data_IF_421733146356
#
_entry.id   IF_421733146356
#
_cell.length_a   1.000
_cell.length_b   1.000
_cell.length_c   1.000
_cell.angle_alpha   90.00
_cell.angle_beta   90.00
_cell.angle_gamma   90.00
#
_symmetry.space_group_name_H-M   'P 1'
#
loop_
_entity.id
_entity.type
_entity.pdbx_description
1 polymer ?
#
# COMPACT_ATOMS: atom_id res chain seq x y z
N UNK A 1 28.42 4.39 -8.49
CA UNK A 1 27.82 4.11 -9.81
C UNK A 1 28.29 2.90 -10.94
N UNK A 2 27.44 1.95 -10.83
CA UNK A 2 28.15 0.64 -11.76
C UNK A 2 28.02 1.05 -12.91
N UNK A 3 29.20 0.85 -13.59
CA UNK A 3 29.45 0.91 -14.95
C UNK A 3 29.40 -0.07 -15.36
N UNK A 4 28.46 -0.75 -15.90
CA UNK A 4 28.38 -2.40 -16.20
C UNK A 4 27.38 -3.37 -16.84
N UNK A 5 26.44 -2.29 -17.92
CA UNK A 5 25.26 -2.61 -18.41
C UNK A 5 25.87 -2.18 -20.10
N UNK A 6 26.81 -1.71 -20.52
CA UNK A 6 27.09 -1.53 -21.74
C UNK A 6 26.01 -1.26 -22.84
N UNK A 7 26.19 -1.35 -23.43
CA UNK A 7 25.28 -1.77 -25.48
C UNK A 7 24.29 -2.99 -24.88
N UNK A 8 24.36 -3.63 -23.80
CA UNK A 8 23.20 -4.61 -24.00
C UNK A 8 21.88 -4.00 -23.31
N UNK A 9 22.45 -3.01 -22.31
CA UNK A 9 20.92 -2.71 -21.48
C UNK A 9 19.82 -1.95 -23.05
N UNK A 10 20.66 -1.18 -23.95
CA UNK A 10 19.79 -0.78 -24.51
C UNK A 10 18.77 -1.90 -25.94
N UNK A 11 19.06 -2.93 -25.59
CA UNK A 11 18.16 -3.92 -26.02
C UNK A 11 17.17 -4.75 -25.67
N UNK A 12 16.78 -4.56 -24.05
CA UNK A 12 15.39 -4.61 -22.92
C UNK A 12 14.78 -3.29 -22.98
N UNK A 13 13.72 -3.63 -23.21
CA UNK A 13 12.35 -2.69 -22.35
C UNK A 13 12.52 -2.49 -21.17
N UNK A 14 13.43 -2.98 -20.09
CA UNK A 14 13.37 -2.85 -18.82
C UNK A 14 14.31 -3.60 -18.27
N UNK A 15 15.51 -2.88 -17.08
CA UNK A 15 16.77 -3.17 -16.76
C UNK A 15 16.71 -3.55 -14.84
N UNK A 16 16.17 -4.96 -14.56
CA UNK A 16 16.09 -4.91 -13.32
C UNK A 16 17.38 -4.99 -12.80
N UNK A 17 17.73 -4.70 -11.28
CA UNK A 17 19.24 -5.25 -11.03
C UNK A 17 18.54 -5.92 -9.26
N UNK A 18 19.17 -7.16 -9.74
CA UNK A 18 18.95 -7.75 -8.09
C UNK A 18 20.05 -8.05 -7.83
N UNK A 19 20.73 -7.65 -6.28
CA UNK A 19 21.51 -7.45 -5.23
C UNK A 19 21.50 -8.68 -4.11
N UNK A 20 22.51 -9.50 -4.00
CA UNK A 20 22.35 -10.79 -3.16
C UNK A 20 22.24 -9.72 -1.57
N UNK A 21 21.59 -10.25 -0.99
CA UNK A 21 20.81 -10.20 0.65
C UNK A 21 19.70 -9.34 0.96
N UNK A 22 19.92 -8.15 1.46
CA UNK A 22 18.91 -8.05 2.26
C UNK A 22 18.62 -6.26 1.67
N UNK A 23 17.39 -5.94 1.51
CA UNK A 23 16.95 -4.28 1.36
C UNK A 23 16.39 -3.94 2.96
N UNK A 24 17.01 -2.24 2.76
CA UNK A 24 16.76 -1.85 4.10
C UNK A 24 15.32 -2.13 4.95
N UNK A 25 14.39 -1.84 3.33
CA UNK A 25 12.67 -1.84 4.17
C UNK A 25 12.06 -3.18 4.51
N UNK A 26 13.22 -4.40 3.81
CA UNK A 26 12.60 -5.83 4.98
C UNK A 26 13.52 -6.09 6.38
N UNK A 27 13.96 -5.37 6.82
CA UNK A 27 15.16 -5.74 7.77
C UNK A 27 15.37 -4.79 9.24
N UNK A 28 14.95 -3.65 8.89
CA UNK A 28 15.35 -2.37 9.91
C UNK A 28 14.52 -2.28 11.11
N UNK A 29 12.93 -2.98 11.29
CA UNK A 29 12.20 -3.17 12.37
C UNK A 29 12.65 -4.71 13.01
N UNK A 30 12.76 -5.59 12.43
CA UNK A 30 13.01 -6.99 12.61
C UNK A 30 14.43 -7.40 13.51
N UNK A 31 15.42 -6.36 12.75
CA UNK A 31 17.01 -6.21 13.45
C UNK A 31 17.27 -4.84 13.69
N UNK A 32 16.21 -4.01 14.45
CA UNK A 32 16.46 -3.20 15.31
C UNK A 32 15.22 -3.45 16.17
N UNK A 33 14.30 -2.56 16.87
CA UNK A 33 13.25 -2.51 17.92
C UNK A 33 12.70 -3.97 18.12
N UNK A 34 12.94 -4.70 17.33
CA UNK A 34 11.94 -6.31 17.56
C UNK A 34 13.10 -7.15 18.58
N UNK A 35 14.46 -6.62 18.03
CA UNK A 35 15.78 -7.54 18.22
C UNK A 35 16.21 -7.08 19.24
N UNK A 36 16.42 -5.76 19.89
CA UNK A 36 17.21 -5.00 20.58
C UNK A 36 16.56 -4.12 21.56
N UNK A 37 16.76 -4.05 22.98
CA UNK A 37 15.54 -3.07 23.51
C UNK A 37 16.09 -1.72 22.82
N UNK A 38 17.38 -1.30 23.06
CA UNK A 38 18.00 0.07 22.86
C UNK A 38 19.02 0.14 22.17
N UNK A 39 19.01 0.78 21.27
CA UNK A 39 20.32 1.10 21.01
C UNK A 39 21.71 0.56 20.94
N UNK A 40 21.87 0.74 22.80
CA UNK A 40 22.85 0.53 23.51
C UNK A 40 23.55 -0.92 23.65
N UNK A 41 22.07 -1.75 23.78
CA UNK A 41 21.93 -3.46 23.34
C UNK A 41 22.73 -4.36 22.34
N UNK A 42 22.50 -3.84 21.23
CA UNK A 42 23.39 -4.05 19.92
C UNK A 42 24.41 -4.31 19.79
N UNK A 43 24.97 -5.70 19.65
CA UNK A 43 26.24 -7.06 20.37
C UNK A 43 26.95 -6.13 19.09
N UNK A 44 28.41 -5.95 19.20
CA UNK A 44 29.68 -5.35 18.06
C UNK A 44 29.14 -6.00 16.79
N UNK A 45 28.73 -7.52 16.92
CA UNK A 45 28.65 -8.40 15.41
C UNK A 45 27.51 -7.46 14.31
N UNK A 46 25.99 -6.70 15.12
CA UNK A 46 25.71 -6.16 14.52
C UNK A 46 25.36 -4.71 14.46
N UNK A 47 27.11 -4.12 15.11
CA UNK A 47 27.44 -2.46 15.14
C UNK A 47 27.82 -2.41 13.56
N UNK A 48 28.91 -0.54 13.87
CA UNK A 48 29.60 -0.44 12.88
C UNK A 48 30.86 -1.25 12.69
N UNK A 49 31.75 -1.27 11.69
CA UNK A 49 32.60 -2.04 11.55
C UNK A 49 34.21 -1.23 12.10
N UNK A 50 33.72 0.42 12.38
CA UNK A 50 34.33 1.31 13.44
C UNK A 50 34.03 1.20 14.42
N UNK A 51 34.80 0.48 15.49
CA UNK A 51 34.19 0.45 16.82
C UNK A 51 34.12 1.77 17.71
N UNK A 52 34.51 2.76 17.23
CA UNK A 52 34.27 4.34 17.51
C UNK A 52 33.17 4.86 16.92
N UNK A 53 32.03 4.04 16.40
CA UNK A 53 31.20 4.91 15.84
C UNK A 53 29.88 4.04 16.35
N UNK A 54 28.97 4.90 16.41
CA UNK A 54 27.30 3.79 17.02
C UNK A 54 27.78 2.88 15.90
N UNK A 55 26.85 1.87 16.87
CA UNK A 55 26.26 0.18 16.59
C UNK A 55 24.34 0.50 16.12
N UNK A 56 24.47 1.91 16.11
CA UNK A 56 22.80 2.09 15.93
C UNK A 56 23.08 2.84 14.21
N UNK A 57 22.13 3.12 13.34
CA UNK A 57 22.15 4.04 12.34
C UNK A 57 20.74 4.75 12.13
N UNK A 58 20.19 5.86 12.15
CA UNK A 58 18.71 6.69 11.51
C UNK A 58 18.33 5.47 10.63
N UNK A 59 16.70 5.62 10.29
CA UNK A 59 15.98 5.14 9.12
C UNK A 59 15.62 6.13 8.76
N UNK A 60 14.54 5.64 7.54
CA UNK A 60 13.55 6.76 6.89
C UNK A 60 12.42 6.74 7.84
N UNK A 61 12.14 5.45 8.63
CA UNK A 61 10.53 5.66 9.60
C UNK A 61 10.92 6.15 11.02
N UNK A 62 12.00 5.54 11.79
CA UNK A 62 12.26 5.65 13.00
C UNK A 62 13.66 5.68 13.29
N UNK A 63 13.79 6.39 14.77
CA UNK A 63 15.06 7.12 14.69
C UNK A 63 16.41 5.90 14.87
N UNK A 64 16.11 4.69 14.90
CA UNK A 64 16.85 4.43 14.89
C UNK A 64 17.01 2.42 14.74
N UNK A 65 18.06 1.95 13.96
CA UNK A 65 17.97 0.52 13.92
C UNK A 65 18.87 -0.30 13.87
N UNK A 66 19.61 -1.36 13.97
CA UNK A 66 20.94 -1.85 13.94
C UNK A 66 21.89 -1.43 12.87
N UNK A 67 23.12 -1.33 13.00
CA UNK A 67 23.82 -0.50 11.80
C UNK A 67 23.66 -1.31 10.51
N UNK A 68 24.12 -3.18 10.84
CA UNK A 68 24.10 -3.96 9.73
C UNK A 68 22.83 -4.04 8.97
N UNK A 69 21.53 -3.63 9.78
CA UNK A 69 20.31 -3.54 8.92
C UNK A 69 20.08 -2.21 8.05
N UNK A 70 21.00 -0.83 8.86
CA UNK A 70 20.65 0.19 7.65
C UNK A 70 21.60 0.50 6.81
N UNK A 71 22.86 -0.48 7.07
CA UNK A 71 24.15 -0.61 6.06
C UNK A 71 23.18 -1.26 4.58
N UNK A 72 22.16 -2.15 4.71
CA UNK A 72 21.59 -2.64 3.63
C UNK A 72 21.12 -1.51 2.73
N UNK A 73 20.93 -1.59 1.24
CA UNK A 73 20.46 -1.01 0.08
C UNK A 73 19.35 -1.02 0.34
N UNK A 74 18.95 0.90 0.49
CA UNK A 74 17.60 1.16 0.33
C UNK A 74 16.73 0.99 -1.17
N UNK A 75 16.12 0.06 -1.54
CA UNK A 75 15.28 0.12 -2.79
C UNK A 75 14.82 1.50 -3.56
N UNK A 76 15.48 2.07 -3.96
CA UNK A 76 15.62 3.45 -4.47
C UNK A 76 14.55 2.85 -5.41
N UNK A 77 13.49 4.09 -5.79
CA UNK A 77 12.84 3.89 -7.17
C UNK A 77 12.92 3.83 -8.21
N UNK A 78 14.12 3.18 -8.52
CA UNK A 78 15.06 2.72 -9.03
C UNK A 78 14.87 0.98 -9.30
N UNK A 79 14.60 0.50 -10.28
CA UNK A 79 14.29 -1.02 -10.27
C UNK A 79 15.37 -1.33 -9.92
N UNK A 80 15.52 -1.69 -8.81
CA UNK A 80 16.87 -2.35 -8.02
C UNK A 80 15.99 -2.92 -6.30
N UNK A 81 16.28 -4.07 -6.52
CA UNK A 81 15.91 -4.66 -4.70
C UNK A 81 16.88 -6.07 -4.31
N UNK A 82 17.08 -6.13 -2.90
CA UNK A 82 17.52 -7.08 -2.60
C UNK A 82 16.83 -8.47 -3.28
N UNK A 83 17.68 -9.75 -2.51
CA UNK A 83 16.81 -10.87 -2.86
C UNK A 83 15.96 -10.83 -1.68
N UNK A 84 15.33 -10.48 -0.69
CA UNK A 84 14.40 -10.72 0.03
C UNK A 84 13.55 -9.73 -0.44
N UNK A 85 13.15 -9.21 -1.24
CA UNK A 85 12.24 -7.79 -1.82
C UNK A 85 11.25 -8.56 -2.63
N UNK A 86 10.31 -9.87 -2.22
CA UNK A 86 9.16 -10.05 -2.48
C UNK A 86 8.94 -9.91 -4.00
N UNK A 87 8.50 -8.73 -4.09
CA UNK A 87 7.58 -8.42 -5.28
C UNK A 87 8.45 -6.98 -5.76
N UNK A 88 8.54 -7.41 -7.19
CA UNK A 88 9.40 -6.14 -7.92
C UNK A 88 8.38 -5.53 -8.98
N UNK A 89 6.87 -6.03 -8.47
CA UNK A 89 5.89 -5.10 -9.49
C UNK A 89 5.82 -3.87 -8.86
N UNK A 90 5.79 -3.01 -7.84
CA UNK A 90 5.95 -1.89 -7.32
C UNK A 90 6.47 -1.12 -8.04
N UNK A 91 7.65 -1.45 -8.35
CA UNK A 91 8.66 -0.90 -9.09
C UNK A 91 8.66 -0.60 -10.58
N UNK A 92 8.03 -1.86 -11.42
CA UNK A 92 7.58 -2.15 -12.25
C UNK A 92 6.09 -1.06 -12.36
N UNK A 93 5.13 -1.00 -11.63
CA UNK A 93 4.62 -0.04 -12.17
C UNK A 93 4.57 1.50 -12.07
N UNK A 94 5.80 2.04 -11.27
CA UNK A 94 5.88 3.32 -11.51
C UNK A 94 7.18 3.00 -13.15
N UNK A 95 7.98 2.18 -13.32
CA UNK A 95 8.40 2.15 -14.63
C UNK A 95 7.76 1.99 -15.84
N UNK A 96 6.58 1.49 -15.83
CA UNK A 96 5.96 0.76 -17.31
C UNK A 96 5.18 1.77 -17.09
N UNK A 97 3.90 2.26 -15.96
CA UNK A 97 2.73 2.84 -16.28
C UNK A 97 2.90 4.57 -15.68
N UNK A 98 4.10 4.63 -14.79
CA UNK A 98 4.25 6.11 -14.22
C UNK A 98 3.37 6.48 -12.96
N UNK A 99 2.96 5.53 -12.91
CA UNK A 99 1.71 5.75 -11.23
C UNK A 99 2.56 5.89 -10.10
N UNK A 100 2.11 7.19 -9.55
CA UNK A 100 2.73 7.04 -8.15
C UNK A 100 2.18 6.28 -6.86
N UNK A 101 3.21 6.70 -5.70
CA UNK A 101 2.96 5.82 -4.53
C UNK A 101 1.99 6.37 -4.18
N UNK A 102 1.27 5.72 -3.15
CA UNK A 102 -0.22 5.53 -2.75
C UNK A 102 0.33 5.85 -1.24
N UNK A 103 1.48 4.90 -0.59
CA UNK A 103 1.67 4.99 0.42
C UNK A 103 2.21 6.31 1.48
N UNK A 104 1.82 6.17 3.07
CA UNK A 104 2.24 7.03 3.97
C UNK A 104 3.53 6.65 4.75
N UNK A 105 3.95 7.13 5.61
CA UNK A 105 5.05 6.80 6.70
C UNK A 105 3.70 6.51 7.96
N UNK A 106 3.79 5.28 8.40
CA UNK A 106 2.76 5.03 9.60
C UNK A 106 3.46 5.73 11.20
N UNK A 107 4.81 5.99 11.21
CA UNK A 107 5.51 6.05 12.35
C UNK A 107 5.75 7.38 12.60
N UNK A 108 4.99 8.45 11.91
CA UNK A 108 5.40 9.96 12.00
C UNK A 108 3.92 10.44 12.29
N UNK A 109 3.97 11.26 13.98
CA UNK A 109 2.75 12.09 14.22
C UNK A 109 2.95 13.52 13.78
N UNK A 110 1.51 14.02 14.03
CA UNK A 110 0.61 13.14 13.61
C UNK A 110 0.09 12.25 12.73
N UNK A 111 -0.23 10.94 13.21
CA UNK A 111 -0.31 10.21 12.34
C UNK A 111 -1.04 10.18 10.75
N UNK A 112 -1.10 9.82 9.98
CA UNK A 112 -2.43 9.89 8.78
C UNK A 112 -2.26 8.07 8.19
N UNK A 113 -3.06 7.85 8.03
CA UNK A 113 -4.02 6.85 7.79
C UNK A 113 -3.78 6.63 5.87
N UNK A 114 -3.44 5.10 6.06
CA UNK A 114 -3.07 5.37 4.62
C UNK A 114 -3.90 5.08 3.53
N UNK A 115 -3.50 5.79 1.92
CA UNK A 115 -4.64 5.58 0.94
C UNK A 115 -5.16 4.56 0.93
N UNK A 116 -4.89 2.90 0.55
CA UNK A 116 -5.01 1.87 0.30
C UNK A 116 -4.52 0.98 0.45
N UNK A 117 -3.43 0.85 1.61
CA UNK A 117 -3.22 -0.33 2.11
C UNK A 117 -2.36 -1.60 1.88
N UNK A 118 -3.70 -2.42 2.20
CA UNK A 118 -3.24 -4.05 1.23
C UNK A 118 -4.20 -4.27 -0.23
N UNK A 119 -4.29 -3.38 -0.74
CA UNK A 119 -5.57 -3.67 -1.65
C UNK A 119 -5.21 -2.76 -2.72
N UNK A 120 -3.67 -2.14 -2.75
CA UNK A 120 -3.27 -1.75 -4.09
C UNK A 120 -2.26 -1.98 -4.30
N UNK A 121 -1.36 -2.28 -5.06
CA UNK A 121 -0.15 -2.62 -5.40
C UNK A 121 1.20 -1.35 -5.30
N UNK A 122 0.48 -0.06 -5.69
CA UNK A 122 0.84 0.95 -5.69
C UNK A 122 1.00 1.92 -4.38
N UNK A 123 0.63 0.71 -3.54
CA UNK A 123 0.45 0.71 -1.73
C UNK A 123 1.26 -0.01 -1.28
N UNK A 124 1.06 -0.77 0.10
CA UNK A 124 1.32 -1.63 0.69
C UNK A 124 0.59 -3.08 0.63
N UNK A 125 0.15 -3.27 -0.59
CA UNK A 125 -0.67 -4.65 -1.20
C UNK A 125 1.02 -5.54 -1.72
N UNK A 126 2.06 -4.61 -2.03
CA UNK A 126 2.84 -5.38 -2.09
C UNK A 126 4.15 -5.64 -1.04
N UNK A 127 3.64 -5.65 -0.23
CA UNK A 127 3.84 -6.41 1.33
C UNK A 127 2.96 -7.85 1.81
N UNK A 128 2.35 -8.24 0.96
CA UNK A 128 1.12 -9.52 0.83
C UNK A 128 1.86 -10.47 1.13
N UNK A 129 1.29 -11.18 1.81
CA UNK A 129 1.83 -12.98 2.15
C UNK A 129 1.68 -13.64 3.34
N UNK A 130 1.54 -15.19 3.20
CA UNK A 130 0.94 -15.87 4.52
C UNK A 130 2.40 -15.31 5.46
N UNK A 131 3.07 -14.67 5.77
CA UNK A 131 3.87 -14.29 6.88
C UNK A 131 3.55 -12.70 7.03
N UNK A 132 2.77 -12.20 6.67
CA UNK A 132 2.60 -11.01 6.84
C UNK A 132 4.28 -9.72 6.79
N UNK A 133 3.95 -8.83 7.26
CA UNK A 133 4.99 -7.58 7.18
C UNK A 133 6.59 -7.80 8.04
N UNK A 134 6.67 -8.72 8.99
CA UNK A 134 7.17 -8.97 9.72
C UNK A 134 8.93 -9.75 9.23
N UNK A 135 7.95 -10.86 8.21
CA UNK A 135 8.85 -11.81 7.39
C UNK A 135 9.22 -11.87 6.11
N UNK A 136 8.98 -10.31 5.40
CA UNK A 136 10.19 -9.58 4.82
C UNK A 136 11.65 -9.86 4.52
N UNK A 137 12.26 -10.45 5.55
CA UNK A 137 13.59 -10.75 5.85
C UNK A 137 14.09 -12.06 5.46
N UNK A 138 12.64 -12.52 4.85
CA UNK A 138 13.10 -14.46 4.69
C UNK A 138 13.55 -14.13 2.89
N UNK A 139 14.96 -14.86 2.76
CA UNK A 139 15.35 -14.91 1.37
C UNK A 139 15.54 -16.76 0.66
N UNK A 140 14.83 -17.10 -0.03
CA UNK A 140 14.09 -15.90 -0.95
C UNK A 140 12.26 -15.83 -0.25
N UNK A 141 11.64 -14.60 -0.79
CA UNK A 141 10.98 -14.02 0.28
C UNK A 141 9.47 -15.14 -0.38
N UNK A 142 9.81 -16.02 0.75
CA UNK A 142 7.84 -17.22 0.78
C UNK A 142 6.85 -16.53 1.41
N UNK A 143 6.82 -15.43 2.28
CA UNK A 143 6.32 -15.10 3.73
C UNK A 143 5.74 -13.99 3.35
N UNK A 144 6.23 -12.48 4.01
CA UNK A 144 5.88 -11.17 3.70
C UNK A 144 6.72 -10.59 2.47
N UNK A 145 5.66 -10.22 1.92
CA UNK A 145 5.99 -9.95 0.00
C UNK A 145 5.93 -10.93 -0.56
N UNK A 146 5.86 -12.26 -0.65
CA UNK A 146 5.94 -13.09 -1.46
C UNK A 146 4.70 -12.86 -2.93
N UNK A 147 3.72 -11.96 -2.52
CA UNK A 147 2.62 -12.00 -3.61
C UNK A 147 2.03 -10.76 -3.43
N UNK A 148 2.22 -9.97 -4.50
CA UNK A 148 1.43 -8.75 -4.02
C UNK A 148 0.19 -8.97 -4.57
N UNK A 149 -0.71 -7.57 -3.51
CA UNK A 149 -2.01 -7.66 -4.28
C UNK A 149 -2.26 -6.67 -5.74
N UNK A 150 -3.14 -7.17 -6.12
CA UNK A 150 -3.12 -6.64 -7.78
C UNK A 150 -3.49 -4.89 -7.87
N UNK A 151 -3.63 -4.38 -8.83
CA UNK A 151 -3.88 -2.76 -8.98
C UNK A 151 -5.43 -2.74 -8.78
N UNK A 152 -5.96 -1.69 -7.86
CA UNK A 152 -7.41 -1.53 -8.00
C UNK A 152 -7.85 -0.83 -9.00
N UNK A 153 -9.30 -1.04 -9.25
CA UNK A 153 -9.56 -0.23 -10.50
C UNK A 153 -9.43 1.33 -10.97
N UNK A 154 -9.13 1.75 -10.29
CA UNK A 154 -8.91 2.99 -10.36
C UNK A 154 -7.09 3.09 -11.07
N UNK A 155 -6.72 2.08 -10.56
CA UNK A 155 -5.20 1.68 -11.56
C UNK A 155 -5.49 1.01 -12.77
N UNK A 156 -6.47 0.06 -12.61
CA UNK A 156 -6.49 -1.05 -13.65
C UNK A 156 -6.93 0.35 -15.31
N UNK A 157 -7.93 1.00 -14.29
CA UNK A 157 -8.75 2.06 -15.56
C UNK A 157 -7.18 3.09 -15.93
N UNK A 158 -6.52 3.89 -15.38
CA UNK A 158 -5.66 4.04 -15.75
C UNK A 158 -4.51 4.06 -16.93
N UNK A 159 -4.05 2.48 -16.62
CA UNK A 159 -3.02 1.98 -17.44
C UNK A 159 -3.62 1.26 -18.37
N UNK A 160 -4.91 0.79 -18.51
CA UNK A 160 -6.02 0.87 -19.44
C UNK A 160 -5.90 -0.70 -19.96
N UNK A 161 -5.78 -1.57 -18.52
CA UNK A 161 -5.83 -2.92 -18.20
C UNK A 161 -7.84 -3.02 -17.86
N UNK A 162 -8.23 -2.43 -17.82
CA UNK A 162 -9.54 -2.37 -18.01
C UNK A 162 -10.18 -1.47 -18.73
N UNK A 163 -11.16 -0.87 -19.43
CA UNK A 163 -11.20 -0.09 -20.42
C UNK A 163 -13.28 0.55 -19.76
N UNK A 164 -13.61 1.80 -19.89
CA UNK A 164 -15.02 1.99 -19.99
C UNK A 164 -15.57 0.94 -19.95
N UNK A 165 -16.08 -0.36 -21.04
CA UNK A 165 -16.75 -1.22 -21.79
C UNK A 165 -16.74 -1.98 -20.73
N UNK A 166 -16.04 -2.20 -19.59
CA UNK A 166 -15.49 -3.25 -18.95
C UNK A 166 -16.36 -2.79 -17.45
N UNK A 167 -16.60 -1.88 -17.49
CA UNK A 167 -16.88 -0.78 -16.18
C UNK A 167 -18.37 -0.58 -16.39
N UNK A 168 -18.86 -0.48 -15.10
CA UNK A 168 -20.30 0.20 -15.19
C UNK A 168 -20.14 1.91 -14.53
N UNK A 169 -20.48 2.43 -15.39
CA UNK A 169 -20.50 3.76 -15.47
C UNK A 169 -21.38 4.35 -15.16
N UNK A 170 -21.79 5.17 -13.90
CA UNK A 170 -22.86 5.43 -13.79
C UNK A 170 -22.48 7.15 -12.97
N UNK A 171 -23.18 8.12 -12.77
CA UNK A 171 -23.35 9.64 -12.29
C UNK A 171 -24.33 9.65 -11.08
N UNK A 172 -24.04 10.48 -10.35
CA UNK A 172 -24.82 11.39 -9.25
C UNK A 172 -26.48 11.22 -10.04
N UNK A 173 -26.49 12.69 -10.73
CA UNK A 173 -27.49 13.05 -11.59
C UNK A 173 -28.01 12.24 -12.20
N UNK A 174 -27.52 11.03 -12.75
CA UNK A 174 -28.08 9.92 -13.27
C UNK A 174 -28.79 9.15 -12.30
N UNK A 175 -28.68 8.65 -11.14
CA UNK A 175 -29.30 7.84 -10.19
C UNK A 175 -30.26 8.69 -9.51
N UNK A 176 -29.79 9.92 -9.54
CA UNK A 176 -30.96 10.75 -8.78
C UNK A 176 -32.20 10.54 -10.09
N UNK A 177 -32.26 10.39 -10.98
CA UNK A 177 -33.37 10.41 -12.19
C UNK A 177 -33.92 8.45 -11.66
N UNK A 178 -32.62 7.80 -11.49
CA UNK A 178 -33.13 6.28 -12.29
C UNK A 178 -33.54 5.63 -10.87
N UNK A 179 -32.72 6.06 -9.93
CA UNK A 179 -32.53 5.43 -8.29
C UNK A 179 -31.74 4.24 -8.32
N UNK A 180 -32.18 3.12 -8.33
CA UNK A 180 -31.04 1.90 -7.93
C UNK A 180 -30.94 0.80 -9.21
N UNK A 181 -29.49 0.58 -9.00
CA UNK A 181 -29.20 -0.02 -10.07
C UNK A 181 -28.63 -1.39 -9.79
N UNK A 182 -29.29 -2.86 -10.14
CA UNK A 182 -28.41 -4.00 -10.25
C UNK A 182 -27.59 -4.29 -11.26
N UNK A 183 -26.68 -5.06 -11.18
CA UNK A 183 -25.40 -5.39 -11.86
C UNK A 183 -24.75 -6.63 -11.09
N UNK A 184 -24.14 -7.66 -12.36
CA UNK A 184 -23.30 -9.01 -11.63
C UNK A 184 -22.29 -7.90 -11.93
N UNK A 185 -20.81 -8.69 -11.03
CA UNK A 185 -20.04 -7.95 -10.71
C UNK A 185 -18.47 -8.82 -10.72
N UNK A 186 -17.86 -9.37 -11.86
CA UNK A 186 -17.12 -10.31 -11.67
C UNK A 186 -15.26 -9.91 -10.74
N UNK A 187 -15.34 -10.60 -9.77
CA UNK A 187 -13.93 -10.58 -8.50
C UNK A 187 -12.74 -10.49 -9.78
N UNK A 188 -11.92 -9.01 -9.04
CA UNK A 188 -11.34 -8.29 -9.87
C UNK A 188 -10.06 -8.96 -10.38
N UNK A 189 -9.58 -10.25 -9.45
CA UNK A 189 -8.94 -11.38 -10.08
C UNK A 189 -8.33 -11.68 -11.27
N UNK A 190 -10.34 -11.84 -11.89
CA UNK A 190 -10.61 -12.59 -13.37
C UNK A 190 -10.70 -11.54 -14.10
N UNK A 191 -10.53 -11.30 -15.41
CA UNK A 191 -11.13 -10.96 -16.32
C UNK A 191 -12.56 -11.01 -16.73
N UNK A 192 -13.36 -9.79 -16.41
CA UNK A 192 -14.72 -9.81 -16.66
C UNK A 192 -15.48 -10.61 -17.78
N UNK A 193 -16.50 -11.82 -17.01
CA UNK A 193 -17.57 -12.64 -17.61
C UNK A 193 -18.02 -12.35 -18.39
N UNK A 194 -18.83 -12.91 -19.80
CA UNK A 194 -19.67 -12.55 -20.38
C UNK A 194 -20.88 -12.22 -19.85
N UNK A 195 -21.63 -10.27 -19.52
CA UNK A 195 -22.84 -10.34 -19.20
C UNK A 195 -22.41 -9.59 -17.92
N UNK A 196 -20.67 -9.23 -17.06
CA UNK A 196 -21.01 -8.86 -15.93
C UNK A 196 -19.79 -7.82 -16.29
N UNK A 197 -19.49 -7.14 -14.81
CA UNK A 197 -18.46 -6.29 -15.28
C UNK A 197 -17.29 -6.17 -14.15
N UNK A 198 -15.87 -5.82 -14.39
CA UNK A 198 -14.98 -5.45 -13.69
C UNK A 198 -15.17 -4.75 -12.26
N UNK A 199 -16.34 -3.88 -12.21
CA UNK A 199 -16.54 -3.20 -11.12
C UNK A 199 -17.45 -1.63 -11.41
N UNK A 200 -17.80 -0.87 -11.05
CA UNK A 200 -18.32 0.30 -10.96
C UNK A 200 -17.91 1.34 -11.00
N UNK A 201 -17.91 2.67 -11.71
CA UNK A 201 -17.40 3.84 -11.14
C UNK A 201 -18.90 4.78 -11.30
N UNK A 202 -19.28 5.37 -10.07
CA UNK A 202 -19.69 6.64 -9.63
C UNK A 202 -19.69 8.42 -9.97
N UNK A 203 -19.17 8.61 -11.17
CA UNK A 203 -19.31 10.08 -11.13
C UNK A 203 -20.12 11.00 -10.23
N UNK A 204 -19.26 12.05 -9.66
CA UNK A 204 -20.03 12.61 -8.43
C UNK A 204 -20.08 14.43 -9.43
N UNK A 205 -21.22 14.03 -10.22
CA UNK A 205 -21.56 15.06 -11.23
C UNK A 205 -22.36 16.45 -10.97
N UNK A 206 -22.67 17.47 -11.74
CA UNK A 206 -23.80 17.73 -11.20
C UNK A 206 -23.48 19.70 -10.53
N UNK A 207 -24.20 20.65 -10.61
CA UNK A 207 -23.78 22.14 -10.09
C UNK A 207 -22.81 21.91 -9.56
N UNK A 208 -22.47 21.12 -8.51
CA UNK A 208 -21.70 21.29 -7.08
C UNK A 208 -20.73 19.85 -7.30
N UNK A 209 -19.82 19.37 -8.52
CA UNK A 209 -18.95 18.32 -8.86
C UNK A 209 -18.03 18.01 -7.66
N UNK A 210 -18.02 16.57 -7.47
CA UNK A 210 -16.76 16.66 -6.14
C UNK A 210 -17.45 15.92 -4.95
N UNK A 211 -16.57 15.44 -4.15
CA UNK A 211 -17.05 14.39 -2.64
C UNK A 211 -17.58 15.76 -2.14
N UNK A 212 -18.67 15.85 -1.08
CA UNK A 212 -19.36 16.70 -0.85
C UNK A 212 -19.66 15.84 0.98
N UNK A 213 -18.35 14.81 1.53
CA UNK A 213 -18.50 14.71 2.71
C UNK A 213 -17.66 15.98 3.47
N UNK A 214 -17.99 16.03 5.04
CA UNK A 214 -17.91 17.08 5.57
C UNK A 214 -15.95 17.06 4.97
N UNK A 215 -15.43 18.38 5.17
CA UNK A 215 -14.03 18.54 5.19
C UNK A 215 -13.61 17.75 6.80
N UNK A 216 -12.76 17.05 6.76
CA UNK A 216 -11.92 16.98 8.01
C UNK A 216 -10.04 17.32 8.11
N UNK A 217 -10.02 18.08 9.24
CA UNK A 217 -8.70 18.57 9.20
C UNK A 217 -7.06 17.60 8.96
N UNK A 218 -6.79 17.29 8.20
CA UNK A 218 -5.90 16.03 7.82
C UNK A 218 -4.89 16.34 9.08
N UNK A 219 -4.21 17.54 10.12
CA UNK A 219 -3.38 17.99 10.74
C UNK A 219 -3.97 17.48 12.37
N UNK A 220 -5.03 16.91 12.51
CA UNK A 220 -6.08 16.61 13.84
C UNK A 220 -6.47 15.10 13.86
N UNK A 221 -6.96 14.99 12.41
CA UNK A 221 -7.61 13.13 12.21
C UNK A 221 -7.26 12.72 11.33
N UNK A 222 -6.53 11.31 11.91
CA UNK A 222 -5.83 10.23 11.31
C UNK A 222 -6.75 9.84 9.89
N UNK A 223 -8.13 9.68 10.10
CA UNK A 223 -8.90 9.27 9.24
C UNK A 223 -9.31 10.52 7.94
N UNK A 224 -8.85 11.47 7.95
CA UNK A 224 -9.17 12.64 6.96
C UNK A 224 -8.61 11.90 5.64
N UNK A 225 -9.67 12.02 4.17
CA UNK A 225 -9.18 11.82 3.40
C UNK A 225 -8.05 12.90 2.43
N UNK A 226 -7.87 14.15 2.99
CA UNK A 226 -7.62 15.14 2.54
C UNK A 226 -8.79 16.36 2.65
N UNK A 227 -7.74 17.40 1.90
CA UNK A 227 -8.31 18.42 2.14
C UNK A 227 -8.70 19.17 0.22
N UNK A 228 -8.63 17.99 -0.29
CA UNK A 228 -9.42 17.96 -1.74
C UNK A 228 -10.39 17.51 -2.19
N UNK A 229 -11.39 17.40 -2.69
CA UNK A 229 -12.37 16.49 -3.07
C UNK A 229 -12.04 15.46 -3.84
N UNK A 230 -12.95 14.27 -3.52
CA UNK A 230 -12.68 13.15 -4.84
C UNK A 230 -13.36 13.46 -5.87
N UNK A 231 -13.38 12.67 -7.16
CA UNK A 231 -14.15 13.29 -8.34
C UNK A 231 -15.45 12.28 -9.12
N UNK A 232 -14.94 10.63 -8.37
CA UNK A 232 -15.76 9.57 -8.74
C UNK A 232 -15.30 8.47 -7.29
N UNK A 233 -16.54 7.63 -7.07
CA UNK A 233 -16.38 6.57 -6.07
C UNK A 233 -16.08 5.56 -6.84
N UNK A 234 -15.56 4.13 -6.91
CA UNK A 234 -15.46 3.00 -7.33
C UNK A 234 -15.75 1.61 -6.73
N UNK A 235 -16.40 1.05 -7.45
CA UNK A 235 -16.79 -0.57 -6.43
C UNK A 235 -16.21 -1.44 -7.32
N UNK A 236 -15.31 -2.16 -6.72
CA UNK A 236 -14.83 -4.16 -7.33
C UNK A 236 -14.84 -5.03 -6.33
N UNK A 237 -14.97 -5.94 -6.64
CA UNK A 237 -15.39 -7.24 -5.48
C UNK A 237 -13.93 -8.09 -5.48
N UNK A 238 -13.02 -8.21 -4.16
CA UNK A 238 -12.38 -9.13 -3.82
C UNK A 238 -12.40 -10.43 -4.03
N UNK A 239 -11.46 -11.43 -4.11
CA UNK A 239 -11.98 -12.80 -3.85
C UNK A 239 -10.43 -13.15 -3.84
N UNK A 240 -9.86 -13.87 -2.63
CA UNK A 240 -9.14 -14.75 -2.60
C UNK A 240 -8.16 -15.70 -3.24
N UNK A 241 -8.38 -15.19 -4.95
CA UNK A 241 -7.95 -16.12 -5.60
C UNK A 241 -6.68 -15.13 -6.26
N UNK A 242 -5.65 -16.10 -7.02
CA UNK A 242 -4.90 -14.96 -8.15
C UNK A 242 -4.10 -14.85 -7.51
N UNK A 243 -3.83 -13.32 -7.59
CA UNK A 243 -2.92 -12.27 -6.88
C UNK A 243 -3.17 -11.90 -5.30
N UNK A 244 -4.88 -11.49 -5.20
CA UNK A 244 -5.82 -11.60 -4.25
C UNK A 244 -5.16 -12.85 -3.02
N UNK A 245 -4.68 -14.04 -3.67
CA UNK A 245 -4.68 -14.68 -2.49
C UNK A 245 -4.37 -14.36 -1.05
N UNK A 246 -3.43 -13.81 -0.94
CA UNK A 246 -3.30 -13.38 0.11
C UNK A 246 -3.19 -12.23 0.79
N UNK A 247 -4.46 -11.37 0.57
CA UNK A 247 -5.30 -9.82 0.60
C UNK A 247 -5.81 -10.62 2.07
N UNK A 248 -5.88 -9.40 2.73
CA UNK A 248 -6.61 -9.85 4.51
C UNK A 248 -8.23 -9.98 4.52
N UNK A 249 -8.43 -9.37 3.63
CA UNK A 249 -10.06 -9.88 3.62
C UNK A 249 -10.88 -10.18 1.85
N UNK A 250 -12.04 -10.42 1.97
CA UNK A 250 -12.64 -10.62 0.66
C UNK A 250 -13.91 -10.05 0.51
N UNK A 251 -14.63 -9.75 -0.17
CA UNK A 251 -15.67 -9.09 -0.16
C UNK A 251 -16.40 -7.42 -1.09
N UNK A 252 -17.04 -6.70 -1.20
CA UNK A 252 -16.74 -5.46 -2.05
C UNK A 252 -15.81 -4.25 -1.04
N UNK A 253 -15.21 -4.24 -2.37
CA UNK A 253 -13.95 -3.18 -1.86
C UNK A 253 -14.47 -1.43 -2.07
N UNK A 254 -14.89 -0.58 -1.76
CA UNK A 254 -14.85 0.83 -2.35
C UNK A 254 -14.14 1.43 -1.84
N UNK A 255 -14.13 2.50 -3.00
CA UNK A 255 -12.86 3.85 -2.82
C UNK A 255 -13.47 4.98 -3.38
N UNK A 256 -13.20 6.21 -2.99
CA UNK A 256 -13.02 7.36 -3.56
C UNK A 256 -12.17 7.23 -4.23
N UNK A 257 -11.86 8.34 -5.50
CA UNK A 257 -10.68 8.21 -6.44
C UNK A 257 -10.79 10.17 -7.03
N UNK A 258 -9.63 10.41 -7.26
CA UNK A 258 -9.54 11.76 -7.42
C UNK A 258 -9.11 10.98 -9.18
N UNK A 259 -9.41 12.00 -10.20
CA UNK A 259 -8.97 12.21 -11.81
C UNK A 259 -7.42 12.21 -11.68
N UNK A 260 -6.70 13.32 -10.97
CA UNK A 260 -5.49 13.81 -11.29
C UNK A 260 -5.03 12.38 -10.55
N UNK A 261 -3.58 11.69 -11.03
CA UNK A 261 -2.95 10.74 -10.43
C UNK A 261 -2.00 11.28 -8.97
N UNK A 262 -1.71 12.63 -9.22
CA UNK A 262 -0.78 13.37 -8.22
C UNK A 262 -1.43 14.20 -7.73
N UNK A 263 -1.60 14.48 -6.30
CA UNK A 263 -1.87 15.43 -5.38
C UNK A 263 -1.73 15.12 -4.18
N UNK A 264 -1.53 15.75 -3.06
CA UNK A 264 -0.77 15.80 -1.77
C UNK A 264 -2.29 15.62 -1.04
N UNK A 265 -2.28 15.13 -0.01
CA UNK A 265 -3.72 15.04 0.78
C UNK A 265 -4.12 16.32 1.84
N UNK A 266 -2.41 16.79 2.13
CA UNK A 266 -2.48 18.46 2.88
C UNK A 266 -2.13 17.59 4.16
N UNK A 267 -1.54 18.10 5.25
CA UNK A 267 -1.73 18.47 6.55
C UNK A 267 0.25 17.85 6.55
N UNK A 268 0.30 17.91 8.00
CA UNK A 268 1.66 17.09 8.14
C UNK A 268 1.48 15.30 7.83
N UNK A 269 2.77 14.67 7.60
CA UNK A 269 3.01 13.26 7.11
C UNK A 269 1.88 13.47 6.26
N UNK A 270 1.75 14.48 5.04
CA UNK A 270 0.99 14.29 3.77
C UNK A 270 1.89 13.90 2.86
N UNK A 271 1.03 12.75 2.31
CA UNK A 271 1.46 12.19 1.06
C UNK A 271 0.59 12.27 -0.34
N UNK A 272 0.68 11.58 -1.74
CA UNK A 272 -0.09 11.31 -2.75
C UNK A 272 -1.11 10.49 -2.18
N UNK A 273 -2.26 10.94 -2.62
CA UNK A 273 -3.60 10.43 -2.49
C UNK A 273 -4.31 10.49 -3.89
N UNK A 274 -4.93 9.52 -4.49
CA UNK A 274 -5.63 10.02 -5.48
C UNK A 274 -6.52 8.68 -5.74
N UNK A 275 -6.70 7.51 -4.62
CA UNK A 275 -7.24 6.55 -4.11
C UNK A 275 -7.36 6.56 -2.69
N UNK A 276 -8.61 6.53 -2.00
CA UNK A 276 -8.63 6.06 -1.32
C UNK A 276 -10.04 5.28 -0.44
N UNK A 277 -9.38 4.35 0.45
CA UNK A 277 -10.02 3.24 0.29
C UNK A 277 -11.30 3.71 1.73
N UNK A 278 -12.73 3.49 1.54
CA UNK A 278 -13.55 3.72 2.46
C UNK A 278 -13.63 2.48 3.23
N UNK A 279 -13.82 2.60 4.65
CA UNK A 279 -12.92 1.64 5.77
C UNK A 279 -14.53 1.43 6.08
N UNK A 280 -14.69 0.22 6.16
CA UNK A 280 -16.10 -0.60 6.52
C UNK A 280 -15.94 -0.72 8.31
N UNK A 281 -14.56 -0.34 8.94
CA UNK A 281 -14.48 -0.55 10.38
C UNK A 281 -13.30 0.90 10.49
N UNK A 282 -14.11 1.77 10.57
CA UNK A 282 -12.63 2.86 10.87
C UNK A 282 -11.96 2.95 11.99
N UNK A 283 -12.67 2.31 12.76
CA UNK A 283 -12.11 2.34 14.81
C UNK A 283 -10.57 1.79 14.38
N UNK A 284 -10.25 2.30 15.32
CA UNK A 284 -8.42 1.52 15.58
C UNK A 284 -8.70 0.23 15.64
N UNK A 285 -7.88 -0.66 15.01
CA UNK A 285 -8.40 -2.27 15.20
C UNK A 285 -7.61 -2.22 16.50
N UNK A 286 -6.81 -1.97 17.02
CA UNK A 286 -5.98 -2.14 18.33
C UNK A 286 -5.52 -3.33 18.46
N UNK A 287 -4.55 -4.08 17.61
CA UNK A 287 -3.96 -4.69 17.16
C UNK A 287 -2.03 -5.08 17.65
N UNK A 288 -1.71 -5.96 18.41
CA UNK A 288 -0.33 -5.84 18.31
C UNK A 288 0.45 -5.58 17.09
N UNK A 289 1.43 -5.37 16.99
CA UNK A 289 2.31 -5.35 16.01
C UNK A 289 3.31 -5.92 16.05
N UNK A 290 3.69 -6.16 16.95
CA UNK A 290 4.99 -7.24 17.61
C UNK A 290 5.72 -6.78 19.14
N UNK A 291 6.44 -8.06 19.69
CA UNK A 291 6.65 -8.09 20.77
C UNK A 291 7.81 -7.94 21.15
N UNK A 292 8.59 -6.72 22.03
CA UNK A 292 10.05 -6.10 22.09
C UNK A 292 10.76 -7.22 23.03
N UNK A 293 12.09 -7.28 22.96
CA UNK A 293 12.81 -8.20 23.54
C UNK A 293 12.07 -8.28 24.87
N UNK A 294 11.90 -7.17 25.85
CA UNK A 294 11.56 -7.27 27.27
C UNK A 294 10.49 -7.68 27.75
N UNK A 295 9.51 -7.92 26.18
CA UNK A 295 8.13 -8.65 26.38
C UNK A 295 7.22 -7.66 26.10
N UNK A 296 7.37 -6.53 26.16
CA UNK A 296 6.20 -5.59 26.06
C UNK A 296 5.91 -5.33 24.36
N UNK A 297 4.46 -5.29 24.22
CA UNK A 297 3.72 -5.87 23.65
C UNK A 297 3.80 -4.18 22.83
N UNK A 298 4.27 -4.27 21.66
CA UNK A 298 3.41 -2.89 21.04
C UNK A 298 2.63 -2.87 19.69
N UNK A 299 2.07 -2.01 19.81
CA UNK A 299 0.40 -2.16 19.24
C UNK A 299 0.59 -1.53 18.10
N UNK A 300 -0.05 -1.55 17.03
CA UNK A 300 0.12 -1.36 15.36
C UNK A 300 -0.58 0.51 15.28
N UNK A 301 -0.38 1.37 14.82
CA UNK A 301 -0.72 2.47 14.94
C UNK A 301 -1.97 2.75 14.06
N UNK A 302 -2.95 3.77 13.87
CA UNK A 302 -4.46 3.93 13.21
C UNK A 302 -3.77 3.86 12.02
N UNK A 303 -1.79 4.67 11.63
CA UNK A 303 -1.56 4.82 9.84
C UNK A 303 -0.92 3.41 10.02
N UNK A 304 -0.74 2.63 9.81
CA UNK A 304 -0.18 1.90 9.80
C UNK A 304 -1.26 1.06 8.63
N UNK A 305 -0.34 0.42 7.29
CA UNK A 305 -1.62 0.14 6.55
C UNK A 305 -2.64 -0.99 6.58
N UNK A 306 -2.11 -2.02 7.99
CA UNK A 306 -3.04 -3.41 8.53
C UNK A 306 -4.23 -2.67 8.68
N UNK A 307 -4.31 -1.52 8.91
CA UNK A 307 -5.94 -0.55 9.74
C UNK A 307 -6.89 -1.09 8.76
N UNK A 308 -6.73 -1.04 7.12
CA UNK A 308 -7.22 -1.59 6.26
C UNK A 308 -7.85 -3.18 5.82
N UNK A 309 -7.10 -3.62 7.03
CA UNK A 309 -7.19 -5.60 6.97
C UNK A 309 -9.00 -5.80 6.84
N UNK A 310 -9.75 -5.34 7.38
CA UNK A 310 -11.00 -5.63 7.22
C UNK A 310 -12.18 -4.21 7.00
N UNK A 311 -11.23 -3.79 5.69
CA UNK A 311 -11.94 -2.51 4.73
C UNK A 311 -13.29 -3.04 4.16
N UNK A 312 -13.62 -3.88 3.84
CA UNK A 312 -14.50 -4.84 2.84
C UNK A 312 -16.12 -4.81 3.83
N UNK A 313 -16.57 -4.83 2.90
CA UNK A 313 -18.11 -5.12 2.69
C UNK A 313 -18.43 -6.00 2.40
N UNK A 314 -19.35 -6.89 3.55
CA UNK A 314 -19.90 -8.11 2.88
C UNK A 314 -21.25 -8.08 3.04
N UNK A 315 -22.14 -9.93 2.75
CA UNK A 315 -23.14 -9.30 2.54
C UNK A 315 -23.72 -9.87 4.14
N UNK A 316 -24.71 -9.45 4.61
CA UNK A 316 -25.35 -9.32 5.73
C UNK A 316 -25.72 -8.45 6.36
N UNK A 317 -26.04 -8.38 8.24
CA UNK A 317 -26.33 -6.97 8.53
C UNK A 317 -25.07 -7.22 9.98
N UNK A 318 -24.44 -6.15 9.95
CA UNK A 318 -22.80 -5.85 10.34
C UNK A 318 -21.99 -6.63 9.42
N UNK A 319 -22.63 -6.36 8.29
CA UNK A 319 -21.35 -6.35 7.22
C UNK A 319 -19.93 -5.70 7.01
N UNK A 320 -19.60 -5.16 7.93
CA UNK A 320 -18.83 -4.05 7.65
C UNK A 320 -19.21 -2.93 8.44
#
# INVERSE_FOLDING_TARGET
MARGAGDIADRYDAVLRIYAGYDETGVWQEFGEMKFASPDDIPPEWGNPNPARPRWVPTRYVEWTSWLAGAQQWGRASMRQGENSGTITHELGHFAFRIPDLNNNPYVEPYRRVAAGPWDMMDRGCFNGPGGPHTRWVVPPIQGASMPAGLMLRNRLENGFVTSDDVLELSREGLAGTGVVVFDVTARAVEPLPGTFAGATVRLDGSEPGDRAALVDPAVDPLSPGLAPYDFYSLEVVQRIGYDSFTPDHGVLLAKNRDELRGSNGGPNAFNSFIWVVDANPEDMGVVDYVRPDGEPVMRTIADYRQLNDALFHAGARSG
#
